data_IF_444989473920
#
_entry.id   IF_444989473920
#
_cell.length_a   1.000
_cell.length_b   1.000
_cell.length_c   1.000
_cell.angle_alpha   90.00
_cell.angle_beta   90.00
_cell.angle_gamma   90.00
#
_symmetry.space_group_name_H-M   'P 1'
#
loop_
_entity.id
_entity.type
_entity.pdbx_description
1 polymer ?
#
# COMPACT_ATOMS: atom_id res chain seq x y z
N UNK A 1 -3.47 -7.69 7.48
CA UNK A 1 -3.42 -8.27 6.05
C UNK A 1 -2.03 -7.70 5.54
N UNK A 2 -1.54 -6.48 5.81
CA UNK A 2 -0.62 -5.79 5.53
C UNK A 2 0.87 -6.33 6.25
N UNK A 3 0.63 -6.62 7.67
CA UNK A 3 1.53 -7.06 8.77
C UNK A 3 2.13 -8.33 7.96
N UNK A 4 1.38 -8.96 7.37
CA UNK A 4 1.48 -10.50 6.67
C UNK A 4 2.47 -10.23 5.48
N UNK A 5 2.46 -9.38 4.39
CA UNK A 5 2.92 -9.06 3.75
C UNK A 5 4.22 -8.32 4.07
N UNK A 6 4.77 -7.56 4.78
CA UNK A 6 5.77 -6.99 5.70
C UNK A 6 6.75 -8.20 5.98
N UNK A 7 5.93 -9.16 6.73
CA UNK A 7 6.52 -10.12 7.53
C UNK A 7 8.11 -10.99 6.38
N UNK A 8 6.68 -11.14 5.46
CA UNK A 8 7.12 -11.81 4.02
C UNK A 8 8.68 -11.56 3.25
N UNK A 9 8.25 -10.02 3.04
CA UNK A 9 9.37 -9.50 2.45
C UNK A 9 10.46 -9.08 3.24
N UNK A 10 10.56 -9.11 5.02
CA UNK A 10 11.73 -9.42 5.70
C UNK A 10 12.03 -10.89 5.35
N UNK A 11 11.63 -11.61 5.15
CA UNK A 11 12.19 -13.21 5.62
C UNK A 11 12.94 -13.47 4.34
N UNK A 12 12.20 -13.38 3.11
CA UNK A 12 12.99 -13.20 1.91
C UNK A 12 13.86 -12.06 1.23
N UNK A 13 14.12 -10.76 2.08
CA UNK A 13 15.20 -10.10 1.69
C UNK A 13 14.56 -9.37 0.53
N UNK A 14 13.55 -9.04 0.56
CA UNK A 14 12.87 -7.98 -0.58
C UNK A 14 12.96 -6.71 -0.31
N UNK A 15 13.60 -6.18 -0.92
CA UNK A 15 14.14 -4.29 -0.56
C UNK A 15 13.71 -3.48 -2.27
N UNK A 16 13.25 -4.20 -3.46
CA UNK A 16 12.87 -3.67 -4.67
C UNK A 16 11.16 -2.97 -4.20
N UNK A 17 11.06 -1.85 -4.87
CA UNK A 17 9.35 -1.37 -4.95
C UNK A 17 8.78 -2.79 -5.68
N UNK A 18 9.24 -3.43 -7.10
CA UNK A 18 8.84 -4.24 -7.95
C UNK A 18 8.43 -5.51 -6.55
N UNK A 19 9.94 -6.56 -6.24
CA UNK A 19 9.05 -7.30 -4.90
C UNK A 19 8.70 -6.80 -4.29
N UNK A 20 9.06 -5.59 -3.63
CA UNK A 20 7.44 -5.36 -2.77
C UNK A 20 6.21 -4.97 -3.01
N UNK A 21 5.98 -4.91 -4.32
CA UNK A 21 4.66 -4.43 -4.46
C UNK A 21 4.12 -6.01 -5.09
N UNK A 22 4.53 -6.81 -5.49
CA UNK A 22 3.99 -8.17 -5.96
C UNK A 22 3.97 -8.96 -4.07
N UNK A 23 4.07 -8.73 -3.55
CA UNK A 23 4.09 -9.11 -1.96
C UNK A 23 3.02 -8.79 -1.59
N UNK A 24 1.67 -7.94 -1.95
CA UNK A 24 0.30 -7.73 -1.83
C UNK A 24 -0.08 -9.19 -1.90
N UNK A 25 0.27 -9.86 -2.92
CA UNK A 25 -0.49 -10.94 -2.93
C UNK A 25 -0.71 -12.11 -1.94
N UNK A 26 -0.13 -11.88 -1.46
CA UNK A 26 0.08 -13.14 0.08
C UNK A 26 -1.29 -12.32 1.29
N UNK A 27 -1.41 -10.64 1.02
CA UNK A 27 -2.51 -9.97 1.22
C UNK A 27 -3.82 -10.40 1.10
N UNK A 28 -3.88 -10.35 -0.42
CA UNK A 28 -5.22 -10.23 -1.30
C UNK A 28 -5.63 -11.63 -1.82
N UNK A 29 -5.07 -12.76 -1.52
CA UNK A 29 -5.42 -14.17 -1.96
C UNK A 29 -4.86 -14.54 -3.33
N UNK A 30 -3.59 -14.01 -3.81
CA UNK A 30 -3.13 -13.82 -5.30
C UNK A 30 -3.55 -13.14 -6.07
N UNK A 31 -4.42 -12.02 -5.57
CA UNK A 31 -4.65 -10.97 -6.69
C UNK A 31 -4.32 -9.56 -6.73
N UNK A 32 -3.38 -9.20 -7.52
CA UNK A 32 -2.94 -8.17 -7.89
C UNK A 32 -3.57 -6.85 -8.57
N UNK A 33 -3.27 -5.26 -8.65
CA UNK A 33 -4.02 -4.23 -9.22
C UNK A 33 -3.31 -4.68 -10.29
N UNK A 34 -1.94 -4.75 -10.82
CA UNK A 34 -1.30 -5.14 -11.66
C UNK A 34 -0.72 -6.14 -12.15
N UNK A 35 -0.50 -6.46 -13.40
CA UNK A 35 0.69 -7.44 -13.59
C UNK A 35 1.87 -7.37 -14.17
N UNK A 36 2.97 -8.19 -14.15
CA UNK A 36 4.57 -7.80 -14.73
C UNK A 36 4.30 -6.90 -15.85
N UNK A 37 3.67 -7.14 -17.23
CA UNK A 37 3.21 -6.18 -18.25
C UNK A 37 2.88 -4.79 -17.72
N UNK A 38 2.60 -4.68 -16.81
CA UNK A 38 2.27 -3.28 -16.27
C UNK A 38 0.56 -3.30 -16.91
N UNK A 39 -0.02 -3.94 -17.06
CA UNK A 39 -1.46 -3.84 -17.18
C UNK A 39 -2.53 -4.30 -16.25
N UNK A 40 -3.48 -3.28 -16.33
CA UNK A 40 -4.33 -3.47 -14.94
C UNK A 40 -5.01 -4.73 -14.90
N UNK A 41 -5.00 -6.05 -13.88
CA UNK A 41 -5.90 -7.26 -13.92
C UNK A 41 -6.66 -7.14 -13.02
N UNK A 42 -7.11 -5.73 -11.50
CA UNK A 42 -7.66 -5.60 -11.02
C UNK A 42 -8.08 -4.17 -10.82
N UNK A 43 -9.17 -3.44 -10.86
CA UNK A 43 -10.15 -4.11 -10.56
C UNK A 43 -10.93 -4.61 -12.45
N UNK A 44 -11.68 -5.67 -12.26
CA UNK A 44 -12.52 -5.93 -13.60
C UNK A 44 -14.04 -6.00 -13.56
N UNK A 45 -14.84 -5.77 -14.43
CA UNK A 45 -16.06 -5.92 -14.47
C UNK A 45 -16.74 -7.48 -14.14
N UNK A 46 -17.48 -6.93 -12.99
CA UNK A 46 -17.97 -8.65 -12.63
C UNK A 46 -17.61 -9.26 -11.55
N UNK A 47 -16.36 -8.44 -11.03
CA UNK A 47 -15.48 -9.27 -9.80
C UNK A 47 -16.05 -8.35 -8.48
N UNK A 48 -16.27 -8.79 -7.44
CA UNK A 48 -16.72 -8.42 -6.15
C UNK A 48 -15.79 -7.27 -5.89
N UNK A 49 -16.13 -5.98 -5.25
CA UNK A 49 -15.58 -5.00 -5.04
C UNK A 49 -15.10 -5.24 -3.44
N UNK A 50 -14.05 -5.54 -3.15
CA UNK A 50 -13.43 -5.73 -2.31
C UNK A 50 -11.81 -5.31 -2.09
N UNK A 51 -11.88 -4.11 -1.58
CA UNK A 51 -10.56 -3.42 -1.44
C UNK A 51 -10.64 -2.75 -0.37
N UNK A 52 -9.08 -2.45 -0.29
CA UNK A 52 -8.58 -1.51 1.60
C UNK A 52 -7.71 -0.13 1.04
N UNK A 53 -8.35 0.65 1.18
CA UNK A 53 -8.22 2.21 1.20
C UNK A 53 -6.90 2.66 2.42
N UNK A 54 -5.70 2.78 1.90
CA UNK A 54 -4.83 3.14 2.49
C UNK A 54 -4.02 4.12 2.13
N UNK A 55 -3.92 5.15 3.15
CA UNK A 55 -2.80 6.27 2.96
C UNK A 55 -1.13 5.74 2.55
N UNK A 56 -1.13 5.93 1.25
CA UNK A 56 0.76 5.95 1.01
C UNK A 56 0.25 6.19 -0.54
N UNK A 57 1.90 6.29 -0.97
CA UNK A 57 1.92 7.25 -2.07
C UNK A 57 2.31 5.96 -3.23
N UNK A 58 3.07 4.88 -2.68
CA UNK A 58 3.35 3.68 -3.58
C UNK A 58 2.87 2.18 -2.88
N UNK A 59 2.82 1.41 -3.66
CA UNK A 59 2.31 -0.34 -2.88
C UNK A 59 3.64 -0.51 -2.42
N UNK A 60 4.61 -0.46 -2.74
CA UNK A 60 5.80 -0.70 -2.08
C UNK A 60 6.01 -0.34 -0.66
N UNK A 61 5.71 1.09 -0.19
CA UNK A 61 5.15 2.08 0.88
C UNK A 61 4.62 1.55 1.79
N UNK A 62 3.17 1.10 1.25
CA UNK A 62 1.94 0.68 2.17
C UNK A 62 2.66 -1.06 2.86
N UNK A 63 3.44 -1.58 2.18
CA UNK A 63 4.24 -2.31 3.07
C UNK A 63 4.69 -2.82 3.60
N UNK A 64 6.18 -1.90 3.25
CA UNK A 64 7.53 -1.33 4.16
C UNK A 64 6.98 -0.56 5.17
N UNK A 65 6.16 0.19 5.17
CA UNK A 65 5.90 1.29 6.31
C UNK A 65 4.45 0.50 7.07
N UNK A 66 3.89 -0.53 6.86
CA UNK A 66 2.73 -0.86 7.40
C UNK A 66 1.93 -0.16 6.98
N UNK A 67 1.56 0.86 6.53
CA UNK A 67 0.68 2.12 5.96
C UNK A 67 -0.74 1.88 6.63
N UNK A 68 -1.10 2.90 7.18
CA UNK A 68 -2.39 3.00 8.24
C UNK A 68 -3.65 2.84 7.02
N UNK A 69 -4.35 1.95 7.63
CA UNK A 69 -5.86 2.13 6.34
C UNK A 69 -6.81 3.08 6.80
N UNK A 70 -7.17 3.59 5.68
CA UNK A 70 -7.98 4.45 6.03
C UNK A 70 -9.85 4.38 5.90
N UNK A 71 -9.68 3.64 4.89
CA UNK A 71 -11.40 3.25 4.87
C UNK A 71 -11.09 1.33 3.91
N UNK A 72 -12.30 0.57 4.40
CA UNK A 72 -12.46 -0.91 3.48
C UNK A 72 -14.09 -0.64 2.83
N UNK A 73 -13.71 -0.98 1.39
CA UNK A 73 -14.80 -2.11 0.52
C UNK A 73 -15.30 -2.83 0.81
N UNK A 74 -16.31 -4.17 1.10
CA UNK A 74 -16.59 -5.24 1.32
C UNK A 74 -18.10 -5.31 0.50
N UNK A 75 -18.03 -6.05 -0.70
CA UNK A 75 -19.69 -6.33 -1.15
C UNK A 75 -20.25 -4.92 -1.46
N UNK A 76 -19.80 -3.86 -2.15
CA UNK A 76 -20.29 -2.98 -2.69
C UNK A 76 -20.64 -1.75 -1.11
N UNK A 77 -20.32 -2.43 -0.17
CA UNK A 77 -20.65 -1.52 1.37
C UNK A 77 -19.35 -0.92 1.59
N UNK A 78 -19.03 0.68 1.73
CA UNK A 78 -17.69 1.09 2.26
C UNK A 78 -18.08 1.41 3.77
N UNK A 79 -16.94 1.01 4.37
CA UNK A 79 -16.43 1.34 5.96
C UNK A 79 -15.27 2.18 5.87
N UNK A 80 -15.68 3.17 6.62
CA UNK A 80 -14.92 3.99 6.72
C UNK A 80 -14.18 4.39 8.03
N UNK A 81 -13.09 4.30 8.65
CA UNK A 81 -12.73 4.44 10.21
C UNK A 81 -12.03 5.89 10.41
N UNK A 82 -12.74 6.18 11.46
CA UNK A 82 -12.70 7.30 11.90
C UNK A 82 -11.15 7.72 12.46
N UNK A 83 -10.35 7.79 11.86
CA UNK A 83 -8.90 7.69 12.36
C UNK A 83 -8.28 9.71 12.79
N UNK A 84 -7.81 9.52 14.06
CA UNK A 84 -7.66 10.87 13.92
C UNK A 84 -5.50 11.07 12.88
N UNK A 85 -5.75 11.48 12.02
CA UNK A 85 -4.95 11.69 11.20
C UNK A 85 -3.80 12.07 12.14
N UNK A 86 -2.37 11.31 11.77
CA UNK A 86 -1.26 11.33 12.87
C UNK A 86 -1.23 12.82 12.10
N UNK A 87 -1.25 14.11 13.02
CA UNK A 87 -0.44 15.32 12.76
C UNK A 87 1.06 15.15 11.74
N UNK A 88 0.94 15.72 10.74
CA UNK A 88 2.18 15.53 9.81
C UNK A 88 3.46 16.20 10.07
N UNK A 89 4.12 16.49 11.78
CA UNK A 89 5.31 16.26 12.26
C UNK A 89 6.44 16.41 11.22
N UNK A 90 6.51 16.90 10.14
CA UNK A 90 7.56 17.04 8.91
C UNK A 90 7.62 17.36 8.42
N UNK A 91 7.76 19.16 8.67
CA UNK A 91 8.33 19.94 7.98
C UNK A 91 9.81 19.26 7.03
N UNK A 92 9.54 19.19 5.79
CA UNK A 92 10.99 19.23 4.91
C UNK A 92 11.08 20.48 5.33
N UNK A 93 12.39 20.67 6.34
CA UNK A 93 13.82 21.88 6.46
C UNK A 93 14.03 22.17 5.21
N UNK A 94 13.60 23.49 4.49
CA UNK A 94 14.40 23.81 3.47
C UNK A 94 15.89 23.80 3.96
N UNK A 95 16.77 23.17 3.42
CA UNK A 95 17.86 23.30 4.13
C UNK A 95 18.60 24.89 3.29
N UNK A 96 18.37 25.74 3.82
CA UNK A 96 19.08 26.92 3.69
C UNK A 96 20.45 26.87 3.73
N UNK A 97 21.34 27.41 3.12
CA UNK A 97 22.95 27.73 3.19
C UNK A 97 23.94 26.36 2.89
N UNK A 98 24.37 26.29 1.55
CA UNK A 98 25.53 26.15 2.16
C UNK A 98 26.25 26.82 0.32
N UNK A 99 26.33 27.89 0.32
CA UNK A 99 27.57 28.82 -0.37
C UNK A 99 28.72 28.01 -0.67
N UNK A 100 28.73 28.13 -2.15
CA UNK A 100 29.49 28.68 -3.12
C UNK A 100 29.37 29.22 -4.32
#
# INVERSE_FOLDING_TARGET
>A
MLQKANLIAELYGWRTEFDLSRTLRFATHNVLPLNKDGNMEWPKTNVSAEFVLIEASCSAEAVSRVSQTVAFAHEGKLYRKRIPLPQKKGAYSKCSTLSV
#
